data_IF_193387133310
#
_entry.id   IF_193387133310
#
_cell.length_a   1.000
_cell.length_b   1.000
_cell.length_c   1.000
_cell.angle_alpha   90.00
_cell.angle_beta   90.00
_cell.angle_gamma   90.00
#
_symmetry.space_group_name_H-M   'P 1'
#
loop_
_entity.id
_entity.type
_entity.pdbx_description
1 polymer ?
#
# COMPACT_ATOMS: atom_id res chain seq x y z
N UNK A 1 2.82 42.43 30.42
CA UNK A 1 3.05 41.02 30.39
C UNK A 1 1.31 40.69 29.88
N UNK A 2 0.88 41.20 28.77
CA UNK A 2 -0.39 40.97 28.28
C UNK A 2 -0.40 40.87 26.67
N UNK A 3 0.58 41.14 25.95
CA UNK A 3 0.51 41.20 24.40
C UNK A 3 1.20 39.81 24.08
N UNK A 4 1.99 39.28 24.41
CA UNK A 4 2.93 37.78 23.96
C UNK A 4 1.92 36.58 23.87
N UNK A 5 0.89 36.83 24.52
CA UNK A 5 -0.51 35.45 24.70
C UNK A 5 -0.97 35.79 23.19
N UNK A 6 -1.70 36.79 22.63
CA UNK A 6 -2.64 36.85 21.41
C UNK A 6 -1.63 36.26 20.29
N UNK A 7 -0.06 36.54 20.48
CA UNK A 7 0.45 35.78 19.09
C UNK A 7 0.74 34.57 18.90
N UNK A 8 0.39 33.46 19.62
CA UNK A 8 0.59 32.19 20.00
C UNK A 8 -0.74 31.44 19.56
N UNK A 9 -1.85 31.97 20.37
CA UNK A 9 -2.85 31.75 19.50
C UNK A 9 -3.74 31.65 18.28
N UNK A 10 -2.87 32.67 17.39
CA UNK A 10 -3.02 33.33 16.36
C UNK A 10 -2.68 32.08 14.98
N UNK A 11 -1.27 31.47 15.86
CA UNK A 11 -0.75 30.35 14.98
C UNK A 11 -1.26 28.93 15.22
N UNK A 12 -1.63 28.51 15.64
CA UNK A 12 -2.35 27.35 16.19
C UNK A 12 -4.00 27.31 14.75
N UNK A 13 -3.99 28.19 14.29
CA UNK A 13 -5.50 28.35 13.76
C UNK A 13 -5.51 28.00 12.28
N UNK A 14 -4.13 28.41 12.15
CA UNK A 14 -3.50 28.35 11.04
C UNK A 14 -3.03 27.36 10.86
N UNK A 15 -2.81 26.24 11.39
CA UNK A 15 -2.47 25.08 10.93
C UNK A 15 -3.35 24.08 10.02
N UNK A 16 -3.27 23.51 9.07
CA UNK A 16 -3.38 22.90 8.13
C UNK A 16 -4.11 21.85 8.46
N UNK A 17 -5.88 21.60 8.46
CA UNK A 17 -6.15 20.65 8.65
C UNK A 17 -5.85 19.53 8.37
N UNK A 18 -5.57 17.91 9.16
CA UNK A 18 -5.13 16.61 8.85
C UNK A 18 -5.62 16.12 7.49
N UNK A 19 -5.10 16.05 5.87
CA UNK A 19 -5.39 14.69 5.30
C UNK A 19 -6.49 13.95 5.26
N UNK A 20 -6.68 13.47 6.63
CA UNK A 20 -7.50 12.30 6.38
C UNK A 20 -8.83 12.65 7.46
N UNK A 21 -9.24 13.91 7.41
CA UNK A 21 -10.57 14.34 7.47
C UNK A 21 -10.99 15.07 6.38
N UNK A 22 -10.24 15.56 5.65
CA UNK A 22 -10.92 15.75 3.75
C UNK A 22 -12.54 15.25 3.50
N UNK A 23 -13.08 15.88 2.83
CA UNK A 23 -13.67 15.22 2.30
C UNK A 23 -13.57 14.17 0.71
N UNK A 24 -12.16 13.83 0.40
CA UNK A 24 -11.68 13.34 -0.44
C UNK A 24 -11.04 12.07 -0.17
N UNK A 25 -10.58 12.14 1.27
CA UNK A 25 -10.37 10.82 2.25
C UNK A 25 -11.63 10.17 2.74
N UNK A 26 -12.59 10.67 2.52
CA UNK A 26 -13.97 10.22 3.32
C UNK A 26 -14.65 9.64 2.15
N UNK A 27 -14.61 9.60 0.71
CA UNK A 27 -14.04 9.33 -0.52
C UNK A 27 -13.83 7.89 -0.73
N UNK A 28 -11.93 8.54 -0.58
CA UNK A 28 -10.79 7.24 -0.71
C UNK A 28 -11.73 6.07 0.23
N UNK A 29 -12.08 6.80 1.39
CA UNK A 29 -12.54 5.52 2.46
C UNK A 29 -13.98 4.57 1.82
N UNK A 30 -14.23 4.92 0.88
CA UNK A 30 -15.78 4.42 0.78
C UNK A 30 -14.87 3.49 -0.56
N UNK A 31 -14.65 3.60 -1.01
CA UNK A 31 -13.85 3.20 -2.23
C UNK A 31 -12.98 2.16 -2.04
N UNK A 32 -12.46 2.04 -0.39
CA UNK A 32 -11.93 1.31 -0.17
C UNK A 32 -11.92 0.15 0.65
N UNK A 33 -13.35 0.15 1.42
CA UNK A 33 -14.04 -0.55 1.74
C UNK A 33 -14.20 -2.01 1.41
N UNK A 34 -14.77 -2.15 -0.05
CA UNK A 34 -14.67 -3.62 -0.22
C UNK A 34 -12.90 -4.15 -0.65
N UNK A 35 -12.13 -3.97 -0.51
CA UNK A 35 -10.27 -4.04 -0.46
C UNK A 35 -9.90 -4.69 0.97
N UNK A 36 -10.76 -4.30 1.83
CA UNK A 36 -10.75 -4.58 3.20
C UNK A 36 -10.25 -6.13 3.62
N UNK A 37 -8.95 -6.55 4.64
CA UNK A 37 -8.97 -7.59 5.33
C UNK A 37 -8.05 -8.34 4.82
N UNK A 38 -7.58 -9.54 4.92
CA UNK A 38 -6.93 -10.58 4.77
C UNK A 38 -6.71 -11.09 3.04
N UNK A 39 -5.60 -11.44 2.71
CA UNK A 39 -5.97 -11.65 1.11
C UNK A 39 -4.25 -12.56 1.48
N UNK A 40 -4.63 -13.86 0.65
CA UNK A 40 -3.81 -15.31 0.44
C UNK A 40 -3.36 -15.27 -0.99
N UNK A 41 -2.45 -15.09 -1.34
CA UNK A 41 -1.97 -15.31 -2.63
C UNK A 41 -1.58 -16.72 -2.75
N UNK A 42 -2.49 -17.52 -3.94
CA UNK A 42 -2.50 -18.46 -4.66
C UNK A 42 -1.12 -19.23 -4.76
N UNK A 43 -1.91 -20.86 -4.69
CA UNK A 43 -0.23 -21.89 -4.72
C UNK A 43 0.13 -21.49 -6.06
N UNK A 44 1.56 -21.08 -5.97
CA UNK A 44 2.07 -21.49 -7.25
C UNK A 44 2.38 -19.90 -7.70
N UNK A 45 1.65 -18.62 -7.40
CA UNK A 45 1.53 -17.31 -8.31
C UNK A 45 3.21 -16.87 -7.15
N UNK A 46 3.74 -16.32 -7.80
CA UNK A 46 4.77 -15.30 -6.95
C UNK A 46 5.18 -14.39 -7.41
N UNK A 47 6.19 -13.14 -7.23
CA UNK A 47 7.13 -12.27 -7.33
C UNK A 47 8.13 -12.50 -7.85
N UNK A 48 8.57 -12.96 -9.12
CA UNK A 48 10.12 -12.86 -9.34
C UNK A 48 10.96 -11.60 -10.02
N UNK A 49 12.16 -11.90 -9.06
CA UNK A 49 12.80 -10.79 -9.52
C UNK A 49 14.12 -11.24 -9.39
N UNK A 50 14.83 -11.03 -11.33
CA UNK A 50 15.96 -12.04 -10.95
C UNK A 50 17.28 -11.36 -10.46
N UNK A 51 16.95 -10.12 -10.40
CA UNK A 51 18.30 -9.43 -9.61
C UNK A 51 18.81 -9.56 -7.71
N UNK A 52 17.34 -9.94 -7.41
CA UNK A 52 17.12 -9.96 -6.23
C UNK A 52 17.12 -11.08 -5.96
N UNK A 53 18.10 -12.87 -6.12
CA UNK A 53 17.76 -13.81 -6.64
C UNK A 53 15.93 -13.84 -6.64
N UNK A 54 15.47 -15.61 -7.03
CA UNK A 54 14.36 -15.78 -7.08
C UNK A 54 13.39 -16.00 -6.06
N UNK A 55 13.98 -15.01 -4.84
CA UNK A 55 13.47 -15.52 -3.43
C UNK A 55 11.78 -14.59 -2.70
N UNK A 56 11.41 -14.01 -3.40
CA UNK A 56 10.58 -12.92 -2.16
C UNK A 56 9.31 -13.08 -3.14
N UNK A 57 9.01 -14.63 -2.07
CA UNK A 57 7.28 -15.17 -1.77
C UNK A 57 6.48 -14.20 -1.28
N UNK A 58 5.84 -13.26 -1.74
CA UNK A 58 4.54 -13.04 -1.15
C UNK A 58 3.88 -13.90 -0.92
N UNK A 59 3.15 -13.90 0.16
CA UNK A 59 2.35 -14.93 0.75
C UNK A 59 0.53 -14.38 0.78
N UNK A 60 0.93 -13.42 1.78
CA UNK A 60 -0.12 -12.61 1.99
C UNK A 60 -0.29 -11.39 2.41
N UNK A 61 -1.53 -10.55 2.05
CA UNK A 61 -1.22 -8.89 2.75
C UNK A 61 -2.22 -8.63 3.49
N UNK A 62 -2.22 -8.02 4.28
CA UNK A 62 -3.91 -7.07 5.13
C UNK A 62 -4.08 -5.97 4.73
N UNK A 63 -5.41 -5.58 4.68
CA UNK A 63 -5.55 -3.99 4.00
C UNK A 63 -6.68 -3.37 5.16
N UNK A 64 -6.13 -2.55 5.88
CA UNK A 64 -6.65 -1.98 7.26
C UNK A 64 -7.51 -0.99 7.12
N UNK A 65 -8.10 -0.46 8.04
CA UNK A 65 -8.81 0.91 7.93
C UNK A 65 -8.11 1.85 8.78
N UNK A 66 -7.11 1.51 9.09
CA UNK A 66 -6.31 2.66 9.99
C UNK A 66 -5.58 3.85 9.47
N UNK A 67 -6.30 5.09 9.25
CA UNK A 67 -5.75 6.30 8.83
C UNK A 67 -4.19 6.65 9.49
N UNK A 68 -3.30 6.58 8.54
CA UNK A 68 -1.96 7.08 8.13
C UNK A 68 -2.05 8.33 7.39
N UNK A 69 -1.52 9.51 8.44
CA UNK A 69 -0.93 11.06 8.18
C UNK A 69 -0.02 10.90 7.39
N UNK A 70 0.58 11.32 6.40
CA UNK A 70 1.93 11.58 5.58
C UNK A 70 1.59 13.04 4.92
N UNK A 71 1.39 13.97 5.86
CA UNK A 71 1.60 15.14 5.60
C UNK A 71 0.71 16.01 4.75
N UNK A 72 0.88 15.32 3.31
CA UNK A 72 0.04 15.86 2.20
C UNK A 72 -1.33 15.34 1.93
N UNK A 73 -0.76 13.92 2.25
CA UNK A 73 -1.60 12.99 1.42
C UNK A 73 -1.88 12.01 3.01
N UNK A 74 -3.18 11.07 2.69
CA UNK A 74 -3.59 10.18 4.23
C UNK A 74 -3.91 9.16 3.48
N UNK A 75 -3.42 8.06 3.84
CA UNK A 75 -3.59 6.37 3.53
C UNK A 75 -4.21 5.80 4.71
N UNK A 76 -4.53 4.63 4.18
CA UNK A 76 -4.95 3.03 5.15
C UNK A 76 -3.39 2.57 5.89
N UNK A 77 -3.65 1.72 6.78
CA UNK A 77 -2.34 1.47 7.24
C UNK A 77 -2.85 -0.37 6.43
N UNK A 78 -1.68 -1.01 6.28
CA UNK A 78 -1.46 -2.37 5.56
C UNK A 78 -0.25 -3.50 6.19
N UNK A 79 -0.17 -4.46 5.65
CA UNK A 79 0.75 -5.13 6.20
C UNK A 79 1.06 -6.08 4.87
N UNK A 80 2.53 -6.63 3.94
CA UNK A 80 2.55 -7.31 3.86
C UNK A 80 3.49 -8.69 3.82
N UNK A 81 3.22 -10.05 4.06
CA UNK A 81 4.16 -11.01 4.43
C UNK A 81 4.60 -11.96 3.39
N UNK A 82 5.77 -12.10 3.68
CA UNK A 82 6.99 -12.68 3.00
C UNK A 82 7.19 -14.10 3.43
N UNK A 83 7.19 -15.07 2.30
CA UNK A 83 7.67 -16.27 3.57
C UNK A 83 9.47 -16.67 2.65
N UNK A 84 10.09 -15.98 2.12
CA UNK A 84 11.50 -16.13 1.53
C UNK A 84 12.30 -15.00 1.09
N UNK A 85 13.31 -14.96 1.12
CA UNK A 85 14.19 -16.09 1.87
C UNK A 85 14.20 -16.07 3.42
N UNK A 86 13.18 -15.33 4.05
CA UNK A 86 13.01 -14.98 5.37
C UNK A 86 11.55 -15.15 5.44
N UNK A 87 10.82 -15.36 6.66
CA UNK A 87 9.85 -14.96 6.45
C UNK A 87 9.79 -13.04 7.75
N UNK A 88 9.32 -12.05 6.35
CA UNK A 88 9.26 -11.16 6.29
C UNK A 88 7.57 -10.32 6.97
N UNK A 89 7.41 -9.02 8.04
CA UNK A 89 6.29 -8.93 7.71
C UNK A 89 6.43 -7.06 7.69
N UNK A 90 6.29 -6.68 6.51
CA UNK A 90 6.74 -5.19 6.03
C UNK A 90 5.05 -4.34 6.73
N UNK A 91 5.45 -3.36 7.33
CA UNK A 91 4.09 -2.77 7.63
C UNK A 91 4.30 -1.76 6.09
N UNK A 92 2.73 -1.39 5.79
CA UNK A 92 2.88 -0.30 4.54
C UNK A 92 1.69 0.53 4.63
N UNK A 93 1.25 1.29 3.50
CA UNK A 93 0.23 2.06 3.54
C UNK A 93 -0.67 1.71 2.60
N UNK A 94 -1.76 2.19 2.54
CA UNK A 94 -2.63 2.19 1.28
C UNK A 94 -3.82 2.87 0.74
N UNK A 95 -4.31 2.76 -0.50
CA UNK A 95 -5.52 3.17 -0.64
C UNK A 95 -6.10 2.67 -2.23
N UNK A 96 -7.49 2.85 -2.26
CA UNK A 96 -8.52 2.41 -3.28
C UNK A 96 -8.98 3.66 -3.82
N UNK A 97 -8.90 3.49 -5.30
CA UNK A 97 -10.44 4.01 -6.05
C UNK A 97 -10.66 2.31 -6.99
N UNK A 98 -12.34 2.54 -6.96
CA UNK A 98 -13.48 1.21 -7.06
C UNK A 98 -12.45 0.54 -8.16
N UNK A 99 -11.91 0.86 -9.10
CA UNK A 99 -10.82 -0.16 -10.18
C UNK A 99 -9.95 -1.12 -9.30
N UNK A 100 -9.19 -0.36 -8.13
CA UNK A 100 -7.75 -0.66 -8.43
C UNK A 100 -7.64 -0.43 -6.47
N UNK A 101 -7.03 -1.38 -5.61
CA UNK A 101 -6.34 -0.70 -4.65
C UNK A 101 -4.19 -0.12 -4.88
N UNK A 102 -3.91 0.53 -4.32
CA UNK A 102 -2.59 1.00 -4.38
C UNK A 102 -1.88 0.88 -3.14
N UNK A 103 -0.91 0.10 -2.96
CA UNK A 103 -0.44 -0.59 -1.45
C UNK A 103 1.55 -0.16 -1.80
N UNK A 104 1.92 0.68 -1.13
CA UNK A 104 2.89 1.50 -1.52
C UNK A 104 3.50 1.27 -0.12
N UNK A 105 4.75 0.66 -0.43
CA UNK A 105 6.07 0.81 1.09
C UNK A 105 6.57 -0.99 0.46
N UNK A 106 7.81 -1.16 0.38
CA UNK A 106 8.42 -2.02 -0.44
C UNK A 106 9.99 -1.75 0.14
N UNK A 107 10.65 -3.23 0.34
CA UNK A 107 12.03 -2.59 1.18
C UNK A 107 13.33 -2.15 -0.12
N UNK A 108 13.75 -1.27 0.63
CA UNK A 108 14.35 -0.60 -0.56
C UNK A 108 15.86 -0.87 -1.24
N UNK A 109 16.25 -1.99 0.33
CA UNK A 109 17.22 -2.77 -0.27
C UNK A 109 16.72 -4.06 -1.29
N UNK A 110 15.08 -4.16 -1.49
CA UNK A 110 14.73 -4.70 -2.96
C UNK A 110 14.60 -4.29 -3.74
N UNK A 111 15.41 -2.65 -4.30
CA UNK A 111 15.36 -2.41 -5.06
C UNK A 111 14.33 -1.32 -5.49
N UNK A 112 14.31 -0.80 -6.99
CA UNK A 112 13.79 0.35 -7.09
C UNK A 112 11.77 0.21 -7.10
N UNK A 113 11.03 -0.26 -6.34
CA UNK A 113 9.69 -0.74 -6.51
C UNK A 113 8.73 0.68 -5.64
N UNK A 114 8.07 0.33 -5.87
CA UNK A 114 6.94 1.34 -5.55
C UNK A 114 6.14 0.97 -4.84
N UNK A 115 5.76 -0.20 -4.96
CA UNK A 115 4.50 -0.93 -4.28
C UNK A 115 3.70 -2.07 -5.68
N UNK A 116 2.51 -1.92 -5.09
CA UNK A 116 1.57 -3.08 -5.09
C UNK A 116 0.08 -2.65 -5.86
N UNK A 117 0.03 -2.47 -7.01
CA UNK A 117 -1.66 -2.83 -7.51
C UNK A 117 -2.57 -3.68 -7.26
N UNK A 118 -3.32 -3.94 -6.87
CA UNK A 118 -4.10 -5.33 -6.90
C UNK A 118 -5.92 -4.40 -7.44
N UNK A 119 -6.04 -5.19 -8.56
CA UNK A 119 -7.56 -4.98 -8.82
C UNK A 119 -8.79 -6.21 -8.74
N UNK A 120 -9.42 -5.85 -8.81
CA UNK A 120 -10.95 -7.65 -9.16
C UNK A 120 -10.25 -8.37 -10.23
N UNK A 121 -10.64 -9.27 -9.32
CA UNK A 121 -10.15 -10.59 -10.76
C UNK A 121 -11.71 -11.40 -10.75
N UNK A 122 -12.75 -11.60 -9.18
CA UNK A 122 -13.53 -11.74 -9.61
C UNK A 122 -13.88 -11.53 -7.54
N UNK A 123 -15.33 -12.48 -7.94
CA UNK A 123 -15.57 -11.71 -6.48
C UNK A 123 -15.12 -11.64 -5.02
N UNK A 124 -14.50 -12.60 -4.70
CA UNK A 124 -13.11 -12.95 -3.79
C UNK A 124 -11.96 -13.23 -4.02
N UNK A 125 -11.72 -12.65 -5.13
CA UNK A 125 -10.45 -12.50 -5.70
C UNK A 125 -9.71 -11.41 -6.45
N UNK A 126 -8.10 -11.33 -6.03
CA UNK A 126 -7.67 -9.74 -6.49
C UNK A 126 -6.49 -10.12 -7.67
N UNK A 127 -6.31 -10.22 -8.35
CA UNK A 127 -5.18 -9.82 -9.39
C UNK A 127 -4.40 -8.91 -8.49
N UNK A 128 -2.73 -9.49 -8.45
CA UNK A 128 -1.84 -7.89 -8.24
C UNK A 128 -1.27 -7.75 -9.43
N UNK A 129 -0.49 -6.62 -8.96
CA UNK A 129 1.30 -6.46 -10.36
C UNK A 129 2.03 -5.61 -9.17
N UNK A 130 3.12 -5.79 -9.11
CA UNK A 130 4.84 -4.75 -8.82
C UNK A 130 4.07 -3.12 -9.50
N UNK A 131 4.07 -2.27 -9.10
CA UNK A 131 4.81 -0.43 -9.47
C UNK A 131 6.11 -0.48 -9.79
N UNK A 132 6.16 -0.42 -11.09
CA UNK A 132 7.90 0.04 -11.51
C UNK A 132 7.39 1.59 -11.34
N UNK A 133 7.96 2.32 -10.85
CA UNK A 133 8.35 3.70 -10.39
C UNK A 133 9.56 4.02 -11.98
N UNK A 134 9.09 4.65 -12.96
CA UNK A 134 9.29 4.95 -14.47
C UNK A 134 10.91 6.25 -13.99
N UNK A 135 10.68 7.01 -12.47
CA UNK A 135 11.25 8.07 -12.42
C UNK A 135 12.74 7.72 -11.35
N UNK A 136 12.57 6.48 -11.19
CA UNK A 136 13.47 5.08 -10.45
C UNK A 136 14.37 4.78 -11.78
N UNK A 137 14.35 4.62 -13.20
CA UNK A 137 15.16 4.50 -14.13
C UNK A 137 14.56 2.96 -14.01
N UNK A 138 13.77 2.14 -14.02
CA UNK A 138 13.66 0.75 -13.66
C UNK A 138 12.98 0.19 -15.09
N UNK A 139 13.35 -0.23 -15.92
CA UNK A 139 12.90 -1.51 -17.09
C UNK A 139 12.70 -3.06 -16.67
N UNK A 140 11.38 -3.14 -16.93
CA UNK A 140 11.23 -4.77 -16.73
C UNK A 140 11.72 -5.67 -17.67
N UNK A 141 12.72 -6.25 -17.25
CA UNK A 141 13.45 -7.41 -17.86
C UNK A 141 11.89 -8.66 -18.27
N UNK A 142 12.57 -9.13 -18.90
CA UNK A 142 11.86 -10.78 -19.42
C UNK A 142 12.32 -11.83 -18.47
N UNK A 143 10.93 -12.19 -18.16
CA UNK A 143 11.15 -13.22 -17.42
C UNK A 143 10.71 -12.92 -16.03
N UNK A 144 10.61 -11.46 -15.29
CA UNK A 144 9.79 -11.05 -14.46
C UNK A 144 8.45 -11.46 -14.37
N UNK A 145 8.17 -12.01 -13.24
CA UNK A 145 6.61 -12.37 -12.83
C UNK A 145 6.40 -11.47 -11.89
N UNK A 146 5.92 -10.41 -12.34
CA UNK A 146 4.99 -9.06 -11.69
C UNK A 146 3.73 -9.28 -11.23
N UNK A 147 3.06 -10.58 -11.36
CA UNK A 147 1.12 -10.65 -11.40
C UNK A 147 1.39 -12.15 -10.29
N UNK A 148 0.29 -11.66 -9.61
CA UNK A 148 -0.69 -12.86 -8.83
C UNK A 148 -1.96 -12.96 -8.96
N UNK A 149 -2.37 -13.54 -8.30
CA UNK A 149 -3.94 -14.05 -7.68
C UNK A 149 -4.18 -13.89 -6.73
N UNK A 150 -4.54 -13.77 -5.38
CA UNK A 150 -4.91 -13.60 -4.31
C UNK A 150 -6.50 -13.80 -3.99
N UNK A 151 -6.83 -14.70 -2.93
CA UNK A 151 -8.17 -15.05 -2.46
C UNK A 151 -8.45 -14.91 -1.31
N UNK A 152 -9.45 -14.11 -0.85
CA UNK A 152 -10.19 -13.67 0.65
C UNK A 152 -9.87 -14.51 1.60
N UNK A 153 -9.44 -14.42 2.65
CA UNK A 153 -8.95 -15.05 3.71
C UNK A 153 -10.29 -15.12 4.42
N UNK A 154 -10.91 -16.33 4.35
CA UNK A 154 -12.50 -15.89 5.12
C UNK A 154 -12.10 -16.57 7.14
N UNK A 155 -12.72 -16.14 7.72
CA UNK A 155 -12.93 -16.14 9.11
C UNK A 155 -12.58 -17.86 9.25
#
# INVERSE_FOLDING_TARGET
MRRLAALTLAAAACAPGSPCRTRDFRQITRWSRPYLGTWVVGRGDTLTLPQMGDRFRLVSFTLDTDPVDLGKECHFRGRLVFSAPRPETLAVTWYAVPERATIYGWPLDLGPFAGLWVSWWGRDSLRGTLLFDQTLGVQVRPGVTAQFVAGRRRP
#
